data_IF_391087881001
#
_entry.id   IF_391087881001
#
_cell.length_a   1.000
_cell.length_b   1.000
_cell.length_c   1.000
_cell.angle_alpha   90.00
_cell.angle_beta   90.00
_cell.angle_gamma   90.00
#
_symmetry.space_group_name_H-M   'P 1'
#
loop_
_entity.id
_entity.type
_entity.pdbx_description
1 polymer ?
#
# COMPACT_ATOMS: atom_id res chain seq x y z
N UNK A 1 -7.54 -13.16 -9.13
CA UNK A 1 -6.30 -12.51 -9.99
C UNK A 1 -4.77 -12.87 -9.01
N UNK A 2 -3.24 -12.71 -9.62
CA UNK A 2 -2.31 -12.77 -8.90
C UNK A 2 -2.27 -12.08 -7.65
N UNK A 3 -2.59 -10.69 -8.27
CA UNK A 3 -2.49 -9.34 -7.10
C UNK A 3 -3.61 -9.46 -5.95
N UNK A 4 -4.86 -9.91 -6.48
CA UNK A 4 -6.21 -10.56 -5.44
C UNK A 4 -5.35 -11.62 -4.63
N UNK A 5 -4.59 -12.51 -4.75
CA UNK A 5 -4.74 -13.60 -4.11
C UNK A 5 -3.32 -13.37 -3.41
N UNK A 6 -2.33 -12.44 -3.88
CA UNK A 6 -1.38 -11.73 -2.85
C UNK A 6 -1.51 -10.92 -1.88
N UNK A 7 -2.54 -9.86 -1.79
CA UNK A 7 -3.42 -8.66 -1.13
C UNK A 7 -3.79 -9.95 0.32
N UNK A 8 -4.94 -10.99 -0.27
CA UNK A 8 -6.15 -11.86 0.27
C UNK A 8 -5.52 -12.22 1.15
N UNK A 9 -4.10 -13.45 0.80
CA UNK A 9 -3.62 -14.14 1.62
C UNK A 9 -3.13 -13.70 2.80
N UNK A 10 -2.51 -12.63 3.10
CA UNK A 10 -1.58 -11.81 3.94
C UNK A 10 -3.23 -10.79 5.14
N UNK A 11 -3.94 -10.19 4.20
CA UNK A 11 -5.19 -9.55 4.88
C UNK A 11 -6.18 -10.12 4.91
N UNK A 12 -6.97 -11.33 4.71
CA UNK A 12 -7.57 -12.30 4.85
C UNK A 12 -7.85 -12.30 6.45
N UNK A 13 -7.17 -11.96 7.26
CA UNK A 13 -7.04 -12.00 8.57
C UNK A 13 -7.14 -10.31 9.23
N UNK A 14 -7.53 -9.50 8.50
CA UNK A 14 -7.88 -8.65 8.82
C UNK A 14 -9.79 -7.94 8.48
N UNK A 15 -10.27 -8.67 9.37
CA UNK A 15 -11.84 -8.59 9.17
C UNK A 15 -12.40 -7.47 8.96
N UNK A 16 -12.25 -6.06 9.34
CA UNK A 16 -12.45 -4.82 9.41
C UNK A 16 -11.98 -4.08 7.77
N UNK A 17 -11.13 -5.45 6.85
CA UNK A 17 -10.90 -4.23 5.64
C UNK A 17 -11.40 -5.06 4.60
N UNK A 18 -12.53 -5.23 3.54
CA UNK A 18 -13.05 -5.01 3.08
C UNK A 18 -12.30 -5.10 1.10
N UNK A 19 -11.98 -5.59 0.19
CA UNK A 19 -11.97 -5.31 -1.14
C UNK A 19 -13.03 -4.78 -1.96
N UNK A 20 -13.52 -3.85 -2.23
CA UNK A 20 -14.67 -3.30 -2.42
C UNK A 20 -14.56 -3.29 -4.27
N UNK A 21 -13.36 -2.41 -4.70
CA UNK A 21 -13.37 -2.45 -5.86
C UNK A 21 -12.36 -3.10 -6.83
N UNK A 22 -12.05 -3.43 -8.29
CA UNK A 22 -10.54 -3.87 -8.91
C UNK A 22 -10.56 -2.89 -10.42
N UNK A 23 -10.14 -2.22 -10.59
CA UNK A 23 -10.39 -1.76 -11.87
C UNK A 23 -8.91 -2.49 -12.59
N UNK A 24 -9.05 -2.13 -13.89
CA UNK A 24 -7.71 -2.11 -14.58
C UNK A 24 -7.49 -1.07 -15.43
N UNK A 25 -6.56 -0.47 -15.54
CA UNK A 25 -6.31 0.84 -16.61
C UNK A 25 -4.60 0.90 -16.87
N UNK A 26 -4.61 1.06 -18.40
CA UNK A 26 -3.31 1.88 -18.98
C UNK A 26 -2.37 0.30 -17.78
N UNK A 27 -2.12 -0.77 -18.14
CA UNK A 27 -1.00 -1.58 -17.34
C UNK A 27 -1.34 -1.47 -15.95
N UNK A 28 -2.29 -0.81 -15.53
CA UNK A 28 -2.09 -0.74 -14.07
C UNK A 28 -3.54 -1.20 -13.19
N UNK A 29 -3.38 -1.95 -12.11
CA UNK A 29 -4.35 -2.43 -11.23
C UNK A 29 -4.32 -1.43 -10.13
N UNK A 30 -5.79 -1.21 -10.23
CA UNK A 30 -6.17 -0.15 -9.21
C UNK A 30 -7.42 -1.09 -7.80
N UNK A 31 -7.03 -1.51 -6.79
CA UNK A 31 -7.41 -2.31 -5.92
C UNK A 31 -8.03 -1.07 -4.70
N UNK A 32 -9.56 -0.93 -4.41
CA UNK A 32 -10.06 -0.19 -3.63
C UNK A 32 -10.15 -1.17 -2.23
N UNK A 33 -9.54 -0.81 -1.21
CA UNK A 33 -9.68 -1.24 0.33
C UNK A 33 -10.39 -0.54 0.87
N UNK A 34 -11.37 -0.80 1.87
CA UNK A 34 -12.95 -0.36 2.35
C UNK A 34 -12.27 -0.76 4.08
N UNK A 35 -12.31 0.11 5.03
CA UNK A 35 -12.23 -0.07 6.16
C UNK A 35 -13.45 0.31 6.81
N UNK A 36 -14.23 -1.30 7.27
CA UNK A 36 -15.84 -0.98 7.92
C UNK A 36 -15.55 -0.30 9.52
N UNK A 37 -14.52 -0.27 10.11
CA UNK A 37 -14.34 0.54 11.29
C UNK A 37 -14.01 2.32 11.15
N UNK A 38 -13.40 2.19 10.25
CA UNK A 38 -13.76 4.21 10.25
C UNK A 38 -14.25 4.59 8.94
N UNK A 39 -14.86 3.97 8.03
CA UNK A 39 -15.60 4.12 7.29
C UNK A 39 -14.61 4.70 5.90
N UNK A 40 -13.38 4.46 6.22
CA UNK A 40 -12.44 5.09 5.36
C UNK A 40 -12.48 4.06 3.90
N UNK A 41 -11.58 5.13 2.80
CA UNK A 41 -11.47 4.03 1.91
C UNK A 41 -9.99 4.25 1.33
N UNK A 42 -9.02 3.26 0.53
CA UNK A 42 -7.82 3.23 0.17
C UNK A 42 -7.95 3.19 -0.89
N UNK A 43 -7.10 3.34 -2.06
CA UNK A 43 -6.55 2.77 -3.11
C UNK A 43 -5.05 2.31 -3.32
N UNK A 44 -4.94 1.13 -3.68
CA UNK A 44 -3.57 0.65 -3.87
C UNK A 44 -3.38 0.57 -5.54
N UNK A 45 -2.77 1.28 -6.08
CA UNK A 45 -2.10 0.70 -7.81
C UNK A 45 -0.90 0.35 -7.51
N UNK A 46 -1.19 -0.58 -8.86
CA UNK A 46 -0.15 -1.43 -9.00
C UNK A 46 -0.05 -1.99 -10.37
N UNK A 47 1.46 -1.75 -11.05
CA UNK A 47 1.82 -2.14 -12.05
C UNK A 47 1.90 -3.70 -12.12
N UNK A 48 1.19 -4.28 -13.65
CA UNK A 48 0.81 -5.31 -13.28
C UNK A 48 1.65 -5.87 -14.12
N UNK A 49 3.03 -5.74 -14.71
CA UNK A 49 4.36 -6.06 -15.39
C UNK A 49 5.41 -4.78 -15.17
N UNK A 50 6.93 -5.75 -13.95
CA UNK A 50 6.56 -5.83 -12.97
C UNK A 50 5.52 -6.00 -12.18
N UNK A 51 4.75 -7.04 -11.21
CA UNK A 51 3.75 -6.46 -10.26
C UNK A 51 4.35 -5.90 -8.90
N UNK A 52 3.97 -4.75 -8.88
CA UNK A 52 4.74 -3.58 -8.25
C UNK A 52 3.79 -3.08 -7.51
N UNK A 53 3.63 -1.75 -6.46
CA UNK A 53 2.57 -0.99 -6.14
C UNK A 53 3.48 0.05 -6.34
N UNK A 54 2.80 1.04 -7.29
CA UNK A 54 3.17 2.31 -7.79
C UNK A 54 2.53 3.12 -7.24
N UNK A 55 1.19 3.21 -6.63
CA UNK A 55 0.65 4.48 -5.91
C UNK A 55 -0.57 4.34 -4.90
N UNK A 56 -0.75 4.84 -3.56
CA UNK A 56 -1.28 5.06 -2.58
C UNK A 56 -2.44 6.16 -2.49
N UNK A 57 -3.90 6.06 -2.75
CA UNK A 57 -4.99 6.83 -2.55
C UNK A 57 -5.25 7.08 -1.65
N UNK A 58 -4.97 7.91 -0.39
CA UNK A 58 -5.88 8.08 0.73
C UNK A 58 -7.46 8.81 0.62
N UNK A 59 -8.81 7.75 0.71
CA UNK A 59 -9.83 8.80 0.69
C UNK A 59 -9.98 9.30 1.71
N UNK A 60 -10.33 10.48 1.80
CA UNK A 60 -11.13 11.18 3.13
C UNK A 60 -12.12 11.77 2.63
N UNK A 61 -13.30 12.30 3.53
CA UNK A 61 -14.63 12.54 2.85
C UNK A 61 -14.11 14.11 1.72
N UNK A 62 -13.39 14.75 2.53
CA UNK A 62 -13.59 16.30 1.96
C UNK A 62 -11.50 16.32 0.62
N UNK A 63 -11.30 15.20 1.03
CA UNK A 63 -9.83 15.21 0.12
C UNK A 63 -9.38 14.08 -0.15
N UNK A 64 -8.37 13.51 -1.33
CA UNK A 64 -7.81 12.55 -1.56
C UNK A 64 -6.53 12.88 -1.15
N UNK A 65 -5.68 12.08 -0.21
CA UNK A 65 -3.95 12.11 -0.60
C UNK A 65 -3.45 11.23 -1.03
N UNK A 66 -2.84 11.35 -2.22
CA UNK A 66 -2.06 10.82 -3.48
C UNK A 66 -0.26 10.55 -2.69
N UNK A 67 -0.04 9.55 -2.47
CA UNK A 67 1.45 8.98 -3.00
C UNK A 67 1.70 8.39 -3.88
N UNK A 68 2.97 8.44 -4.95
CA UNK A 68 3.13 8.41 -5.93
C UNK A 68 4.69 7.32 -5.69
N UNK A 69 4.85 6.17 -5.95
CA UNK A 69 6.31 5.25 -5.85
C UNK A 69 7.24 5.44 -7.45
N UNK A 70 8.46 5.78 -6.88
CA UNK A 70 9.03 5.83 -8.02
C UNK A 70 10.56 5.00 -7.60
N UNK A 71 11.48 5.02 -8.91
CA UNK A 71 12.45 4.16 -8.91
C UNK A 71 12.23 2.77 -7.57
N UNK A 72 11.48 1.65 -7.96
CA UNK A 72 11.02 1.05 -7.19
C UNK A 72 11.70 -0.65 -7.67
N UNK A 73 12.77 -0.87 -6.36
CA UNK A 73 13.57 -1.86 -6.48
C UNK A 73 12.90 -3.13 -5.91
N UNK A 74 12.74 -3.75 -6.64
CA UNK A 74 11.92 -5.52 -5.94
C UNK A 74 13.07 -6.53 -5.16
N UNK A 75 12.53 -7.22 -4.43
CA UNK A 75 13.33 -8.62 -4.05
C UNK A 75 14.86 -8.12 -3.57
N UNK A 76 15.04 -6.76 -3.13
CA UNK A 76 16.51 -6.26 -3.01
C UNK A 76 16.57 -6.68 -1.44
N UNK A 77 17.72 -7.12 -0.94
CA UNK A 77 18.19 -7.47 0.42
C UNK A 77 18.44 -6.47 0.81
N UNK A 78 17.61 -5.74 2.12
CA UNK A 78 17.63 -4.42 2.64
C UNK A 78 18.14 -5.03 4.05
N UNK A 79 19.24 -4.31 4.50
CA UNK A 79 20.25 -4.22 5.35
C UNK A 79 19.63 -4.16 7.19
N UNK A 80 19.46 -4.96 7.82
CA UNK A 80 18.39 -4.63 9.10
C UNK A 80 18.96 -3.18 9.89
N UNK A 81 20.19 -2.45 9.69
CA UNK A 81 20.51 -0.92 9.63
C UNK A 81 19.50 -0.25 9.21
N UNK A 82 19.14 -0.24 8.18
CA UNK A 82 18.42 0.56 7.70
C UNK A 82 16.48 0.73 8.31
N UNK A 83 16.31 -0.25 9.18
CA UNK A 83 15.19 -0.29 9.87
C UNK A 83 15.50 0.37 11.47
N UNK A 84 16.59 1.44 11.60
CA UNK A 84 17.40 1.61 12.75
C UNK A 84 16.71 3.20 12.84
N UNK A 85 15.90 3.37 13.93
CA UNK A 85 15.47 4.83 13.95
C UNK A 85 16.92 5.17 15.22
N UNK A 86 17.67 6.10 14.92
CA UNK A 86 18.82 6.54 15.68
C UNK A 86 18.37 7.73 16.55
N UNK A 87 17.74 7.66 17.65
CA UNK A 87 16.97 8.53 18.61
C UNK A 87 18.34 9.07 19.55
N UNK A 88 19.48 8.84 19.03
CA UNK A 88 20.66 9.13 19.68
C UNK A 88 20.50 10.89 20.21
N UNK A 89 20.06 11.71 19.09
CA UNK A 89 20.24 13.29 18.79
C UNK A 89 19.05 13.39 19.64
N UNK A 90 17.85 13.13 20.30
CA UNK A 90 16.73 13.17 21.07
C UNK A 90 16.92 12.93 22.20
N UNK A 91 18.26 13.05 23.02
CA UNK A 91 18.00 12.66 24.17
C UNK A 91 19.58 13.08 24.73
N UNK A 92 20.18 14.46 23.79
CA UNK A 92 21.07 15.03 23.96
C UNK A 92 21.12 16.06 24.71
N UNK A 93 20.50 16.16 26.35
CA UNK A 93 20.32 17.03 27.47
C UNK A 93 19.54 17.75 27.81
#
# INVERSE_FOLDING_TARGET
SPIINLLSSDMKNVPTIDFVNINTVNNQKIVTLYDKKSELQAEVIFNINPITIVGLNILNPDSTTSIQFYNINSNIPIDKREFKHDISHYYSE
#
